data_IF_612770170593
#
_entry.id   IF_612770170593
#
_cell.length_a   1.000
_cell.length_b   1.000
_cell.length_c   1.000
_cell.angle_alpha   90.00
_cell.angle_beta   90.00
_cell.angle_gamma   90.00
#
_symmetry.space_group_name_H-M   'P 1'
#
loop_
_entity.id
_entity.type
_entity.pdbx_description
1 polymer ?
#
# COMPACT_ATOMS: atom_id res chain seq x y z
N UNK A 1 25.57 18.00 11.00
CA UNK A 1 25.08 17.28 10.03
C UNK A 1 23.41 17.36 10.03
N UNK A 2 23.36 17.91 9.01
CA UNK A 2 21.74 18.27 9.06
C UNK A 2 20.57 16.62 9.62
N UNK A 3 20.03 17.00 10.98
CA UNK A 3 19.48 16.22 11.85
C UNK A 3 17.73 16.06 11.17
N UNK A 4 17.32 14.81 10.40
CA UNK A 4 16.56 14.86 10.03
C UNK A 4 14.89 15.15 11.09
N UNK A 5 14.37 16.39 11.50
CA UNK A 5 13.84 16.95 12.92
C UNK A 5 12.51 16.53 12.34
N UNK A 6 11.85 17.04 11.14
CA UNK A 6 10.51 17.03 10.64
C UNK A 6 10.61 16.52 9.09
N UNK A 7 8.89 15.51 9.32
CA UNK A 7 8.52 15.36 8.03
C UNK A 7 7.32 15.40 7.98
N UNK A 8 6.49 15.99 7.04
CA UNK A 8 5.25 16.30 6.37
C UNK A 8 5.32 14.97 5.45
N UNK A 9 3.87 14.08 5.70
CA UNK A 9 3.74 13.39 4.68
C UNK A 9 2.61 13.91 4.38
N UNK A 10 2.97 14.49 2.91
CA UNK A 10 1.47 14.56 2.01
C UNK A 10 0.57 13.45 1.49
N UNK A 11 -0.25 13.37 1.78
CA UNK A 11 -1.11 12.10 1.02
C UNK A 11 -1.96 12.87 -0.39
N UNK A 12 -2.51 11.92 -1.02
CA UNK A 12 -3.20 12.21 -2.37
C UNK A 12 -4.73 12.86 -1.57
N UNK A 13 -4.91 12.82 -0.66
CA UNK A 13 -5.96 13.53 0.19
C UNK A 13 -7.45 13.09 0.10
N UNK A 14 -7.53 11.61 0.10
CA UNK A 14 -8.27 10.91 0.36
C UNK A 14 -7.99 9.43 1.68
N UNK A 15 -7.59 10.51 3.06
CA UNK A 15 -8.31 9.36 3.94
C UNK A 15 -9.35 9.68 5.04
N UNK A 16 -9.86 8.51 5.50
CA UNK A 16 -10.03 7.45 5.15
C UNK A 16 -10.13 6.89 3.82
N UNK A 17 -9.97 5.50 2.71
CA UNK A 17 -10.84 5.33 1.64
C UNK A 17 -10.30 4.07 1.51
N UNK A 18 -10.91 3.07 0.74
CA UNK A 18 -10.64 1.59 0.64
C UNK A 18 -9.76 1.05 -0.52
N UNK A 19 -8.37 2.29 -0.73
CA UNK A 19 -7.82 1.86 -1.68
C UNK A 19 -6.42 1.22 -0.70
N UNK A 20 -5.47 0.52 -1.13
CA UNK A 20 -4.39 -0.19 -0.28
C UNK A 20 -3.63 0.44 0.02
N UNK A 21 -3.12 1.65 -1.09
CA UNK A 21 -2.00 2.60 -0.83
C UNK A 21 -2.66 3.63 0.49
N UNK A 22 -4.01 3.28 0.61
CA UNK A 22 -4.25 4.50 2.11
C UNK A 22 -3.93 4.01 3.30
N UNK A 23 -3.95 2.47 3.33
CA UNK A 23 -3.73 1.43 3.99
C UNK A 23 -2.16 1.61 4.51
N UNK A 24 -1.49 1.55 3.70
CA UNK A 24 0.58 2.24 3.77
C UNK A 24 0.51 3.04 3.58
N UNK A 25 -0.31 4.42 3.27
CA UNK A 25 0.15 5.96 3.63
C UNK A 25 -0.12 5.89 5.29
N UNK A 26 -1.73 5.10 5.96
CA UNK A 26 -1.58 4.86 7.10
C UNK A 26 -0.66 4.19 8.57
N UNK A 27 -0.19 3.07 7.90
CA UNK A 27 0.80 2.09 8.48
C UNK A 27 2.26 2.82 8.70
N UNK A 28 2.65 3.81 7.45
CA UNK A 28 4.15 4.15 6.76
C UNK A 28 3.91 5.51 8.08
N UNK A 29 2.63 6.01 8.20
CA UNK A 29 2.42 7.39 8.97
C UNK A 29 2.90 6.92 10.25
N UNK A 30 2.07 6.06 10.76
CA UNK A 30 2.50 5.56 12.38
C UNK A 30 3.95 5.04 12.71
N UNK A 31 4.50 4.51 11.40
CA UNK A 31 6.10 4.17 11.34
C UNK A 31 6.61 5.42 11.89
N UNK A 32 7.12 6.38 10.95
CA UNK A 32 7.82 7.71 10.70
C UNK A 32 7.56 8.25 12.26
N UNK A 33 6.11 8.56 12.56
CA UNK A 33 5.92 9.22 13.61
C UNK A 33 6.26 8.95 15.18
N UNK A 34 6.97 7.38 15.02
CA UNK A 34 7.36 7.38 16.11
C UNK A 34 9.27 7.63 15.96
N UNK A 35 9.31 7.76 15.19
CA UNK A 35 11.18 7.87 14.96
C UNK A 35 11.45 9.34 15.09
N UNK A 36 10.51 10.52 14.45
CA UNK A 36 10.47 11.51 14.19
C UNK A 36 9.88 12.56 15.47
N UNK A 37 11.22 13.19 15.44
CA UNK A 37 10.31 14.62 16.93
C UNK A 37 9.20 15.37 16.04
N UNK A 38 9.31 15.66 15.02
CA UNK A 38 8.29 16.00 14.38
C UNK A 38 7.45 15.14 13.24
N UNK A 39 6.37 15.01 13.21
CA UNK A 39 5.91 14.67 12.24
C UNK A 39 4.26 14.70 12.12
N UNK A 40 3.77 14.52 10.55
CA UNK A 40 2.33 15.09 10.33
C UNK A 40 2.22 14.66 8.95
N UNK A 41 0.64 14.05 9.27
CA UNK A 41 -0.15 13.01 8.44
C UNK A 41 -0.46 14.96 7.44
N UNK A 42 -0.54 14.55 6.29
CA UNK A 42 -1.45 15.70 5.50
C UNK A 42 -2.55 14.74 4.98
N UNK A 43 -3.97 15.28 4.95
CA UNK A 43 -5.13 14.58 4.25
C UNK A 43 -6.25 15.59 3.70
N UNK A 44 -7.15 15.38 3.01
CA UNK A 44 -8.44 16.33 2.96
C UNK A 44 -9.32 15.90 4.33
N UNK A 45 -9.88 16.90 4.39
CA UNK A 45 -11.30 16.68 5.13
C UNK A 45 -12.36 17.72 4.88
N UNK A 46 -13.41 17.74 5.86
CA UNK A 46 -14.47 18.56 6.32
C UNK A 46 -13.99 19.69 7.22
N UNK A 47 -14.66 20.97 7.21
CA UNK A 47 -14.52 21.89 8.35
C UNK A 47 -14.84 21.37 9.72
N UNK A 48 -14.89 20.35 10.03
CA UNK A 48 -15.30 19.45 11.72
C UNK A 48 -14.11 18.46 11.81
N UNK A 49 -13.55 17.67 10.76
CA UNK A 49 -12.60 17.14 10.93
C UNK A 49 -11.53 18.17 10.80
N UNK A 50 -11.45 19.30 10.17
CA UNK A 50 -10.18 19.82 10.07
C UNK A 50 -9.80 20.39 11.63
N UNK A 51 -10.56 20.53 12.71
CA UNK A 51 -10.62 20.79 14.61
C UNK A 51 -10.13 19.58 15.19
N UNK A 52 -11.47 18.27 14.59
CA UNK A 52 -10.73 16.83 15.06
C UNK A 52 -8.88 16.58 15.13
N UNK A 53 -9.29 16.49 13.44
CA UNK A 53 -7.67 15.81 13.35
C UNK A 53 -7.55 14.19 13.31
N UNK A 54 -6.66 13.60 14.46
CA UNK A 54 -7.19 12.31 14.61
C UNK A 54 -7.91 11.92 15.17
N UNK A 55 -8.82 11.13 14.88
CA UNK A 55 -9.89 10.40 15.41
C UNK A 55 -10.16 8.72 15.34
N UNK A 56 -11.43 8.30 16.90
CA UNK A 56 -11.27 7.00 16.71
C UNK A 56 -11.67 6.27 15.39
N UNK A 57 -12.48 6.65 14.62
CA UNK A 57 -13.24 6.15 13.53
C UNK A 57 -11.66 5.93 12.50
N UNK A 58 -10.95 6.73 12.38
CA UNK A 58 -9.61 6.53 11.37
C UNK A 58 -8.55 6.11 11.76
N UNK A 59 -8.41 5.91 13.75
CA UNK A 59 -7.25 4.70 13.69
C UNK A 59 -7.87 3.41 13.78
N UNK A 60 -9.25 3.13 13.98
CA UNK A 60 -9.95 1.58 13.86
C UNK A 60 -9.90 1.22 12.53
N UNK A 61 -10.40 2.15 11.55
CA UNK A 61 -10.30 1.71 10.14
C UNK A 61 -8.99 1.29 9.65
N UNK A 62 -7.76 1.74 10.25
CA UNK A 62 -6.36 1.35 9.54
C UNK A 62 -6.00 0.56 11.04
N UNK A 63 -7.12 0.29 11.57
CA UNK A 63 -6.10 -0.78 13.51
C UNK A 63 -4.67 0.03 13.21
N UNK A 64 -4.56 1.19 13.61
CA UNK A 64 -3.62 2.00 13.83
C UNK A 64 -3.00 1.68 15.54
N UNK A 65 -1.89 0.99 15.78
CA UNK A 65 -2.02 1.17 17.45
C UNK A 65 -1.58 2.51 18.41
N UNK A 66 -1.46 3.36 17.84
CA UNK A 66 -0.73 4.64 17.99
C UNK A 66 -1.25 5.68 17.06
N UNK A 67 -1.62 6.98 18.36
CA UNK A 67 -2.07 8.24 17.19
C UNK A 67 -1.01 8.99 16.88
N UNK A 68 -1.27 9.58 15.75
CA UNK A 68 -0.29 10.84 15.44
C UNK A 68 -0.85 12.09 14.71
N UNK A 69 -0.04 12.89 15.03
CA UNK A 69 -0.56 13.92 13.85
C UNK A 69 -1.01 14.24 12.58
N UNK A 70 -2.72 14.24 12.39
CA UNK A 70 -3.25 14.15 10.94
C UNK A 70 -3.91 15.04 11.22
N UNK A 71 -3.25 16.20 10.17
CA UNK A 71 -3.77 17.19 9.69
C UNK A 71 -4.82 16.97 8.49
N UNK A 72 -5.94 17.41 8.66
CA UNK A 72 -7.05 17.27 7.82
C UNK A 72 -7.43 18.34 7.23
N UNK A 73 -7.04 19.17 6.25
CA UNK A 73 -7.25 20.42 4.95
C UNK A 73 -8.93 20.60 5.11
N UNK A 74 -9.53 21.66 5.23
CA UNK A 74 -11.24 21.62 5.01
C UNK A 74 -11.51 22.06 3.90
N UNK A 75 -11.44 20.87 2.74
CA UNK A 75 -11.75 21.01 1.49
C UNK A 75 -13.19 20.72 1.24
N UNK A 76 -13.94 21.00 1.98
CA UNK A 76 -15.27 20.01 1.89
C UNK A 76 -16.48 20.81 3.44
N UNK A 77 -17.45 20.98 2.84
CA UNK A 77 -18.48 21.39 3.81
C UNK A 77 -19.05 20.43 4.94
N UNK A 78 -18.62 19.08 4.08
CA UNK A 78 -19.02 17.74 5.03
C UNK A 78 -18.55 16.55 4.30
N UNK A 79 -17.88 15.47 4.58
CA UNK A 79 -17.69 14.30 3.75
C UNK A 79 -18.87 13.05 4.55
N UNK A 80 -18.62 11.91 3.46
CA UNK A 80 -19.14 11.06 3.75
C UNK A 80 -17.58 9.73 3.55
N UNK A 81 -17.51 9.75 4.79
CA UNK A 81 -16.12 8.54 5.02
C UNK A 81 -16.69 7.34 4.67
N UNK A 82 -15.66 6.10 4.00
CA UNK A 82 -14.89 6.18 3.22
C UNK A 82 -14.75 7.12 2.30
N UNK A 83 -13.98 8.04 1.71
CA UNK A 83 -14.00 8.70 0.56
C UNK A 83 -13.94 7.43 -0.69
N UNK A 84 -14.61 8.34 -1.71
CA UNK A 84 -14.83 6.71 -2.61
C UNK A 84 -13.91 6.78 -3.60
N UNK A 85 -14.19 5.55 -4.23
CA UNK A 85 -12.52 5.23 -5.27
C UNK A 85 -11.96 6.20 -6.57
N UNK A 86 -13.28 7.05 -6.91
CA UNK A 86 -12.82 8.34 -7.83
C UNK A 86 -12.98 9.38 -7.12
N UNK A 87 -12.62 9.95 -6.05
CA UNK A 87 -12.31 10.90 -5.33
C UNK A 87 -11.00 11.44 -5.93
N UNK A 88 -11.32 12.70 -6.30
CA UNK A 88 -9.93 13.45 -6.88
C UNK A 88 -10.25 15.48 -6.63
N UNK A 89 -9.03 15.63 -5.88
CA UNK A 89 -9.09 17.11 -6.18
C UNK A 89 -8.08 17.74 -6.19
N UNK A 90 -7.94 18.55 -6.89
CA UNK A 90 -6.81 19.05 -7.63
C UNK A 90 -5.96 20.41 -6.87
N UNK A 91 -7.76 20.96 -6.17
CA UNK A 91 -7.26 22.28 -5.39
C UNK A 91 -6.41 21.77 -3.58
N UNK A 92 -7.16 20.71 -3.29
CA UNK A 92 -6.73 20.26 -2.07
C UNK A 92 -4.82 20.27 -1.93
N UNK A 93 -4.20 19.81 -3.61
CA UNK A 93 -2.99 19.75 -3.61
C UNK A 93 -2.12 21.35 -3.55
N UNK A 94 -2.41 22.28 -3.66
CA UNK A 94 -2.11 23.74 -3.91
C UNK A 94 -2.37 23.90 -2.08
N UNK A 95 -3.22 23.53 -1.78
CA UNK A 95 -3.42 24.40 -0.18
C UNK A 95 -2.88 23.37 0.70
N UNK A 96 -2.70 21.81 0.71
CA UNK A 96 -1.56 21.21 1.07
C UNK A 96 -0.10 21.56 1.04
N UNK A 97 0.34 22.03 -0.35
CA UNK A 97 1.79 22.64 -1.19
C UNK A 97 2.15 23.91 0.16
N UNK A 98 0.47 24.78 0.29
CA UNK A 98 0.81 26.28 0.96
C UNK A 98 0.83 25.88 2.77
N UNK A 99 0.62 25.24 2.80
CA UNK A 99 0.33 24.40 4.49
C UNK A 99 1.89 24.11 4.65
N UNK A 100 2.49 23.15 3.89
CA UNK A 100 3.62 22.31 4.13
C UNK A 100 4.78 23.80 3.65
N UNK A 101 4.37 25.28 2.58
CA UNK A 101 5.50 26.05 3.20
C UNK A 101 5.76 26.81 3.92
N UNK A 102 4.42 26.77 4.94
CA UNK A 102 4.33 27.74 6.01
C UNK A 102 4.59 26.95 7.16
N UNK A 103 4.85 26.08 7.39
CA UNK A 103 5.11 25.04 8.31
C UNK A 103 6.53 24.68 8.31
N UNK A 104 7.03 24.31 6.61
CA UNK A 104 8.71 24.80 6.71
C UNK A 104 9.45 23.63 7.47
N UNK A 105 8.50 21.94 6.89
CA UNK A 105 9.66 20.90 6.97
C UNK A 105 11.12 20.86 6.54
N UNK A 106 11.86 19.63 7.20
CA UNK A 106 12.98 19.45 6.71
C UNK A 106 12.47 18.35 5.33
N UNK A 107 11.73 17.93 5.64
CA UNK A 107 11.48 16.97 4.17
C UNK A 107 9.74 16.58 4.13
N UNK A 108 9.75 16.41 2.92
CA UNK A 108 8.09 16.32 2.95
C UNK A 108 8.65 14.45 2.04
N UNK A 109 7.58 13.40 2.59
CA UNK A 109 7.30 12.80 1.81
C UNK A 109 6.06 12.34 1.26
N UNK A 110 5.24 12.17 -0.15
CA UNK A 110 4.32 11.74 -0.54
C UNK A 110 4.50 10.33 -1.84
N UNK A 111 3.46 10.20 -2.26
CA UNK A 111 3.05 9.46 -3.25
C UNK A 111 2.56 9.85 -4.36
N UNK A 112 2.07 11.73 -4.16
CA UNK A 112 1.12 12.59 -5.33
C UNK A 112 2.37 13.02 -6.07
N UNK A 113 2.68 12.91 -7.88
CA UNK A 113 3.38 13.59 -8.35
C UNK A 113 3.20 15.04 -8.51
N UNK A 114 1.88 15.35 -8.42
CA UNK A 114 1.73 16.85 -8.06
C UNK A 114 2.08 17.34 -6.85
N UNK A 115 2.41 16.87 -5.50
CA UNK A 115 3.46 17.09 -4.55
C UNK A 115 4.46 17.31 -5.22
N UNK A 116 5.13 16.52 -5.72
CA UNK A 116 6.62 16.40 -6.09
C UNK A 116 7.20 17.29 -6.79
N UNK A 117 6.02 18.33 -7.99
CA UNK A 117 6.17 18.94 -8.54
C UNK A 117 5.95 20.53 -7.83
N UNK A 118 4.84 20.60 -6.91
CA UNK A 118 5.26 21.92 -6.01
C UNK A 118 6.09 21.99 -5.60
N UNK A 119 6.42 20.78 -4.62
CA UNK A 119 7.54 21.40 -3.46
C UNK A 119 8.78 21.32 -4.26
N UNK A 120 8.96 20.73 -5.43
CA UNK A 120 10.26 20.81 -6.05
C UNK A 120 10.14 22.28 -6.53
N UNK A 121 9.24 22.76 -7.39
CA UNK A 121 9.64 24.37 -7.61
C UNK A 121 9.66 25.59 -6.42
N UNK A 122 8.81 25.31 -4.93
CA UNK A 122 9.31 25.68 -3.76
C UNK A 122 10.38 25.43 -2.95
N UNK A 123 11.29 24.56 -3.88
CA UNK A 123 12.74 24.57 -3.13
C UNK A 123 12.65 23.78 -1.64
N UNK A 124 12.00 22.74 -1.59
CA UNK A 124 11.40 21.99 -0.41
C UNK A 124 11.83 20.32 -0.90
N UNK A 125 12.67 19.67 -0.30
CA UNK A 125 13.21 18.43 0.04
C UNK A 125 11.88 17.57 -0.33
N UNK A 126 11.77 16.74 -1.35
CA UNK A 126 10.94 16.05 -1.36
C UNK A 126 11.53 14.42 -1.71
N UNK A 127 10.90 13.49 -0.63
CA UNK A 127 10.88 12.32 -1.45
C UNK A 127 9.83 11.44 -1.84
N UNK A 128 9.77 10.80 -3.02
CA UNK A 128 8.77 10.26 -3.39
C UNK A 128 8.59 8.97 -3.46
N UNK A 129 7.36 8.27 -3.36
CA UNK A 129 7.00 7.02 -3.17
C UNK A 129 6.06 7.05 -4.60
N UNK A 130 6.45 5.77 -5.45
CA UNK A 130 5.79 5.42 -6.98
C UNK A 130 6.18 3.99 -6.59
N UNK A 131 4.82 3.31 -7.60
CA UNK A 131 4.91 1.90 -7.76
C UNK A 131 4.15 1.54 -8.92
N UNK A 132 3.77 2.42 -9.69
CA UNK A 132 4.18 2.33 -11.27
C UNK A 132 5.07 2.41 -12.23
N UNK A 133 5.49 1.65 -13.21
CA UNK A 133 6.46 2.11 -14.56
C UNK A 133 6.34 3.87 -14.94
N UNK A 134 7.69 4.48 -14.92
CA UNK A 134 7.73 5.74 -15.59
C UNK A 134 8.31 5.58 -16.80
N UNK A 135 7.58 6.05 -18.01
CA UNK A 135 8.11 5.32 -19.24
C UNK A 135 9.01 6.84 -19.39
N UNK A 136 10.02 6.91 -20.20
CA UNK A 136 10.60 7.85 -21.30
C UNK A 136 10.26 9.00 -21.28
N UNK A 137 8.79 8.85 -22.07
CA UNK A 137 8.15 9.84 -22.66
C UNK A 137 7.02 10.50 -21.84
N UNK A 138 6.49 10.13 -20.41
CA UNK A 138 6.03 10.31 -19.40
C UNK A 138 6.01 11.84 -18.93
N UNK A 139 5.04 12.34 -18.56
CA UNK A 139 5.34 14.22 -18.11
C UNK A 139 5.77 14.13 -17.11
N UNK A 140 5.86 12.94 -16.30
CA UNK A 140 6.42 12.84 -14.96
C UNK A 140 7.87 13.03 -14.53
N UNK A 141 8.49 12.26 -16.25
CA UNK A 141 10.23 12.31 -16.31
C UNK A 141 11.04 14.18 -15.78
N UNK A 142 10.30 14.98 -16.01
CA UNK A 142 10.93 16.18 -15.83
C UNK A 142 10.94 16.48 -13.82
N UNK A 143 10.30 15.73 -13.45
CA UNK A 143 10.26 16.04 -12.19
C UNK A 143 11.31 15.01 -11.47
N UNK A 144 11.88 13.92 -12.28
CA UNK A 144 13.03 12.74 -11.87
C UNK A 144 14.28 13.88 -11.80
N UNK A 145 14.46 14.52 -12.98
CA UNK A 145 15.62 15.50 -12.52
C UNK A 145 15.70 16.65 -11.46
N UNK A 146 15.12 16.74 -10.61
CA UNK A 146 14.51 18.20 -9.72
C UNK A 146 16.16 17.65 -8.51
N UNK A 147 17.13 18.74 -8.07
CA UNK A 147 17.87 19.05 -7.03
C UNK A 147 17.20 18.59 -5.97
N UNK A 148 15.82 19.03 -6.06
CA UNK A 148 14.78 18.85 -4.79
C UNK A 148 14.19 17.58 -4.33
N UNK A 149 14.19 17.30 -5.74
CA UNK A 149 13.51 15.73 -5.59
C UNK A 149 15.12 14.46 -4.86
N UNK A 150 14.80 14.60 -3.55
CA UNK A 150 16.41 13.99 -3.07
C UNK A 150 16.41 12.12 -2.88
N UNK A 151 14.97 11.84 -3.50
CA UNK A 151 14.72 10.14 -3.08
C UNK A 151 13.55 10.15 -4.01
N UNK A 152 13.54 8.75 -4.46
CA UNK A 152 12.52 7.92 -4.36
C UNK A 152 12.44 6.62 -4.41
N UNK A 153 11.12 5.96 -3.89
CA UNK A 153 11.03 5.02 -3.02
C UNK A 153 10.37 4.07 -4.10
N UNK A 154 10.57 2.82 -4.36
CA UNK A 154 9.92 1.63 -5.16
C UNK A 154 9.88 0.79 -4.82
N UNK A 155 8.93 -0.34 -5.33
CA UNK A 155 9.10 -1.66 -4.79
C UNK A 155 9.88 -2.75 -5.28
N UNK A 156 10.32 -2.54 -6.61
CA UNK A 156 11.14 -3.97 -7.19
C UNK A 156 12.20 -3.24 -8.00
N UNK A 157 12.81 -4.12 -7.95
CA UNK A 157 14.35 -3.91 -9.37
C UNK A 157 13.53 -3.77 -10.66
N UNK A 158 12.45 -4.11 -11.17
CA UNK A 158 11.67 -4.25 -12.44
C UNK A 158 10.73 -2.55 -12.18
N UNK A 159 10.78 -2.33 -11.34
CA UNK A 159 10.41 -0.25 -10.86
C UNK A 159 11.51 0.07 -11.51
N UNK A 160 12.79 -0.01 -10.89
CA UNK A 160 13.92 0.60 -11.06
C UNK A 160 14.55 1.00 -12.41
N UNK A 161 14.38 -0.58 -13.19
CA UNK A 161 14.96 -0.23 -14.55
C UNK A 161 13.94 0.40 -15.28
N UNK A 162 12.66 0.74 -15.28
CA UNK A 162 12.34 1.78 -15.74
C UNK A 162 12.49 3.51 -15.27
N UNK A 163 12.76 3.13 -14.15
CA UNK A 163 13.12 4.89 -13.96
C UNK A 163 14.49 4.99 -14.19
N UNK A 164 15.01 4.12 -14.22
CA UNK A 164 16.85 4.19 -14.80
C UNK A 164 16.41 4.68 -16.64
N UNK A 165 15.71 3.71 -16.86
CA UNK A 165 15.46 4.07 -18.01
C UNK A 165 14.63 5.94 -18.82
N UNK A 166 14.02 5.87 -17.87
CA UNK A 166 13.74 7.77 -17.42
C UNK A 166 14.46 8.09 -16.73
N UNK A 167 16.15 8.27 -16.71
CA UNK A 167 17.14 9.24 -16.83
C UNK A 167 17.02 9.64 -15.04
N UNK A 168 16.35 8.45 -14.29
CA UNK A 168 16.88 9.40 -12.45
C UNK A 168 17.87 8.76 -12.30
N UNK A 169 18.74 9.80 -11.53
CA UNK A 169 19.94 9.45 -11.03
C UNK A 169 20.02 8.16 -9.77
N UNK A 170 20.56 6.82 -10.26
CA UNK A 170 20.29 5.51 -9.43
C UNK A 170 21.05 5.42 -7.99
N UNK A 171 21.22 6.86 -7.65
CA UNK A 171 21.54 7.09 -6.29
C UNK A 171 20.60 7.48 -5.38
N UNK A 172 20.17 8.31 -6.13
CA UNK A 172 18.38 8.48 -5.51
C UNK A 172 17.53 7.26 -5.45
N UNK A 173 17.36 6.14 -5.95
CA UNK A 173 16.48 5.62 -6.01
C UNK A 173 16.83 4.38 -5.24
N UNK A 174 15.62 4.24 -4.17
CA UNK A 174 15.79 3.15 -2.95
C UNK A 174 14.56 2.33 -3.41
N UNK A 175 14.86 0.87 -3.32
CA UNK A 175 14.01 -0.27 -3.54
C UNK A 175 13.30 -0.65 -2.15
N UNK A 176 12.65 -0.86 -2.00
CA UNK A 176 11.65 -0.78 -0.69
C UNK A 176 10.13 -1.81 -0.82
N UNK A 177 10.27 -2.78 -0.83
CA UNK A 177 8.80 -4.01 -0.94
C UNK A 177 8.04 -3.10 0.63
N UNK A 178 6.26 -3.48 0.08
CA UNK A 178 5.43 -3.67 1.14
C UNK A 178 6.31 -4.39 2.50
N UNK A 179 5.23 -3.88 3.38
CA UNK A 179 5.48 -4.34 4.89
C UNK A 179 4.52 -5.26 6.13
N UNK A 180 4.62 -5.79 6.84
CA UNK A 180 3.72 -6.48 7.68
C UNK A 180 3.76 -5.64 8.72
N UNK A 181 2.30 -5.68 9.28
CA UNK A 181 1.89 -5.08 10.85
C UNK A 181 1.41 -6.88 11.56
N UNK A 182 2.74 -7.08 12.33
CA UNK A 182 3.04 -8.43 12.87
C UNK A 182 2.25 -8.46 13.99
N UNK A 183 1.60 -7.19 14.31
CA UNK A 183 0.99 -7.05 16.00
C UNK A 183 -0.73 -7.30 15.44
N UNK A 184 -1.19 -7.08 14.37
CA UNK A 184 -2.34 -6.84 14.15
C UNK A 184 -2.98 -8.37 14.26
N UNK A 185 -1.35 -9.61 14.22
CA UNK A 185 -2.22 -10.98 14.47
C UNK A 185 -1.72 -11.69 15.70
N UNK A 186 -1.69 -10.74 16.76
CA UNK A 186 -0.89 -10.91 18.32
C UNK A 186 -1.78 -10.54 19.05
N UNK A 187 -2.46 -11.68 20.62
CA UNK A 187 -2.14 -13.11 20.15
C UNK A 187 -2.75 -13.77 19.32
N UNK A 188 -1.74 -14.29 18.82
CA UNK A 188 -2.15 -15.95 18.02
C UNK A 188 -3.13 -16.58 17.98
N UNK A 189 -3.78 -16.96 17.31
CA UNK A 189 -5.45 -17.66 17.90
C UNK A 189 -4.88 -19.13 17.00
N UNK A 190 -5.23 -20.18 17.82
CA UNK A 190 -5.04 -21.91 17.43
C UNK A 190 -6.54 -21.60 16.40
N UNK A 191 -5.60 -22.62 15.58
CA UNK A 191 -6.96 -23.17 14.43
C UNK A 191 -8.03 -23.30 15.00
N UNK A 192 -7.99 -24.17 15.89
CA UNK A 192 -9.23 -24.29 16.42
C UNK A 192 -10.05 -23.61 16.79
N UNK A 193 -9.57 -22.29 18.00
CA UNK A 193 -10.53 -21.76 18.45
C UNK A 193 -10.64 -20.38 17.34
N UNK A 194 -9.92 -20.34 16.29
CA UNK A 194 -10.68 -19.38 14.90
C UNK A 194 -11.68 -20.26 14.36
N UNK A 195 -11.79 -21.23 14.14
CA UNK A 195 -12.46 -22.01 13.64
C UNK A 195 -13.82 -22.04 13.96
N UNK A 196 -13.79 -22.50 15.90
CA UNK A 196 -15.34 -22.27 16.53
C UNK A 196 -15.26 -21.09 16.29
N UNK A 197 -14.85 -20.06 16.69
CA UNK A 197 -15.25 -18.68 16.83
C UNK A 197 -16.15 -18.14 15.22
N UNK A 198 -16.18 -18.96 14.26
CA UNK A 198 -15.78 -18.28 12.69
C UNK A 198 -17.37 -19.41 12.43
N UNK A 199 -17.84 -20.67 13.43
CA UNK A 199 -18.48 -21.86 13.00
C UNK A 199 -18.42 -22.35 12.01
N UNK A 200 -17.23 -22.57 11.85
CA UNK A 200 -16.29 -23.59 10.66
C UNK A 200 -15.93 -25.19 11.29
N UNK A 201 -16.53 -26.01 10.58
CA UNK A 201 -15.88 -27.19 10.79
C UNK A 201 -14.15 -27.08 11.05
N UNK A 202 -14.09 -28.12 11.90
CA UNK A 202 -12.91 -28.36 12.69
C UNK A 202 -11.96 -29.44 11.81
N UNK A 203 -12.29 -30.45 11.20
CA UNK A 203 -11.73 -31.30 10.63
C UNK A 203 -12.03 -31.39 8.72
N UNK A 204 -12.69 -29.81 8.59
CA UNK A 204 -12.18 -29.65 6.93
C UNK A 204 -11.03 -28.66 6.62
N UNK A 205 -10.69 -29.29 5.48
CA UNK A 205 -9.29 -28.72 4.26
C UNK A 205 -9.84 -27.51 4.59
N UNK A 206 -9.52 -26.44 4.83
CA UNK A 206 -10.09 -24.82 4.65
C UNK A 206 -8.80 -24.12 3.91
N UNK A 207 -8.95 -23.89 3.10
CA UNK A 207 -8.06 -22.95 1.34
C UNK A 207 -8.61 -21.70 1.55
N UNK A 208 -7.99 -19.82 2.02
CA UNK A 208 -8.20 -18.97 2.15
C UNK A 208 -7.58 -17.84 0.99
N UNK A 209 -8.39 -17.18 1.14
CA UNK A 209 -8.07 -15.72 0.57
C UNK A 209 -8.70 -15.17 0.52
N UNK A 210 -7.86 -13.70 1.09
CA UNK A 210 -8.79 -12.55 1.55
C UNK A 210 -7.91 -11.22 0.82
N UNK A 211 -9.01 -10.64 0.54
CA UNK A 211 -8.95 -9.11 -0.38
C UNK A 211 -10.09 -8.93 -1.37
N UNK A 212 -9.78 -8.07 -2.71
CA UNK A 212 -10.89 -7.66 -3.90
C UNK A 212 -10.93 -8.63 -4.26
N UNK A 213 -12.20 -9.27 -4.16
CA UNK A 213 -12.58 -9.98 -5.44
C UNK A 213 -12.26 -10.03 -6.49
N UNK A 214 -11.42 -9.14 -7.45
CA UNK A 214 -11.24 -9.02 -8.66
C UNK A 214 -10.69 -9.80 -9.34
N UNK A 215 -11.21 -10.24 -11.03
CA UNK A 215 -10.56 -11.23 -11.58
C UNK A 215 -9.05 -11.24 -12.02
N UNK A 216 -8.42 -10.06 -11.94
CA UNK A 216 -6.82 -10.27 -12.24
C UNK A 216 -6.21 -10.05 -11.21
N UNK A 217 -6.92 -10.48 -9.69
CA UNK A 217 -6.71 -11.28 -8.39
C UNK A 217 -6.72 -12.65 -8.70
N UNK A 218 -6.96 -13.09 -9.11
CA UNK A 218 -7.17 -14.81 -9.65
C UNK A 218 -8.13 -15.32 -9.17
N UNK A 219 -9.34 -14.55 -8.96
CA UNK A 219 -10.79 -15.05 -8.62
C UNK A 219 -11.47 -16.01 -9.32
N UNK A 220 -11.24 -16.15 -10.91
CA UNK A 220 -11.23 -17.22 -11.74
C UNK A 220 -10.38 -18.88 -11.72
N UNK A 221 -9.13 -18.23 -11.13
CA UNK A 221 -8.40 -19.45 -11.11
C UNK A 221 -9.06 -20.31 -9.84
N UNK A 222 -9.37 -19.34 -8.81
CA UNK A 222 -10.04 -19.95 -7.49
C UNK A 222 -10.76 -20.85 -7.84
N UNK A 223 -11.97 -20.18 -8.72
CA UNK A 223 -13.08 -21.07 -8.73
C UNK A 223 -12.80 -22.47 -9.69
N UNK A 224 -11.78 -22.18 -10.49
CA UNK A 224 -11.28 -23.68 -11.32
C UNK A 224 -10.79 -24.37 -10.40
N UNK A 225 -10.03 -24.13 -9.75
CA UNK A 225 -9.59 -25.12 -8.08
C UNK A 225 -10.22 -25.64 -7.51
N UNK A 226 -11.55 -24.77 -7.27
CA UNK A 226 -12.32 -25.57 -6.54
C UNK A 226 -13.37 -26.47 -7.05
N UNK A 227 -13.92 -26.61 -8.20
CA UNK A 227 -14.27 -27.40 -8.80
C UNK A 227 -13.20 -28.52 -9.05
N UNK A 228 -11.97 -28.86 -9.09
CA UNK A 228 -10.89 -29.87 -8.87
C UNK A 228 -10.24 -30.17 -7.68
N UNK A 229 -11.30 -29.39 -6.36
CA UNK A 229 -11.36 -29.68 -5.24
C UNK A 229 -12.23 -29.75 -4.53
N UNK A 230 -13.59 -30.33 -4.48
CA UNK A 230 -14.74 -30.88 -3.83
C UNK A 230 -14.75 -31.12 -2.52
N UNK A 231 -13.54 -31.25 -1.77
CA UNK A 231 -13.57 -31.95 -0.69
C UNK A 231 -12.80 -30.79 0.20
N UNK A 232 -12.52 -29.52 -0.46
CA UNK A 232 -11.44 -28.46 -0.15
C UNK A 232 -12.74 -27.73 0.31
N UNK A 233 -12.74 -26.65 1.25
CA UNK A 233 -13.62 -25.57 1.42
C UNK A 233 -12.76 -24.28 1.24
N UNK A 234 -13.00 -23.28 0.68
CA UNK A 234 -12.75 -22.32 -0.27
C UNK A 234 -13.09 -21.02 0.80
N UNK A 235 -12.62 -20.42 1.66
CA UNK A 235 -12.89 -19.59 1.89
C UNK A 235 -12.51 -17.80 1.47
N UNK A 236 -13.06 -17.11 1.05
CA UNK A 236 -13.06 -16.05 0.09
C UNK A 236 -13.30 -14.83 0.85
N UNK A 237 -12.17 -13.96 1.88
CA UNK A 237 -11.99 -12.80 2.58
C UNK A 237 -12.25 -11.72 2.19
N UNK A 238 -13.36 -11.31 2.06
CA UNK A 238 -13.37 -9.80 1.14
C UNK A 238 -14.47 -9.38 0.16
N UNK A 239 -13.91 -8.84 -0.76
CA UNK A 239 -15.21 -8.06 -1.97
C UNK A 239 -15.61 -6.94 -1.17
N UNK A 240 -16.50 -5.94 -2.69
CA UNK A 240 -17.84 -5.40 -2.80
C UNK A 240 -18.59 -6.06 -2.71
N UNK A 241 -19.47 -5.43 -2.31
CA UNK A 241 -20.76 -6.40 -2.51
C UNK A 241 -21.22 -6.83 -3.95
N UNK A 242 -20.92 -5.78 -4.98
CA UNK A 242 -20.91 -6.12 -6.17
C UNK A 242 -19.95 -7.16 -7.05
N UNK A 243 -18.75 -7.41 -6.36
CA UNK A 243 -17.79 -8.46 -6.78
C UNK A 243 -18.26 -9.79 -5.98
N UNK A 244 -18.42 -9.81 -4.94
CA UNK A 244 -19.70 -10.84 -3.93
C UNK A 244 -20.23 -11.43 -4.57
N UNK A 245 -21.13 -10.45 -5.40
CA UNK A 245 -22.68 -11.16 -5.78
C UNK A 245 -22.17 -11.91 -6.94
N UNK A 246 -21.12 -10.99 -8.03
CA UNK A 246 -20.31 -11.75 -8.90
C UNK A 246 -20.06 -13.08 -8.91
N UNK A 247 -19.23 -12.99 -8.08
CA UNK A 247 -18.88 -14.66 -8.17
C UNK A 247 -19.90 -15.50 -7.02
N UNK A 248 -20.49 -14.83 -6.50
CA UNK A 248 -22.21 -15.98 -6.54
C UNK A 248 -22.39 -16.62 -7.19
N UNK A 249 -22.87 -15.69 -8.30
CA UNK A 249 -23.72 -16.23 -9.40
C UNK A 249 -22.79 -17.06 -10.42
N UNK A 250 -21.25 -16.29 -10.24
CA UNK A 250 -20.40 -17.91 -10.91
C UNK A 250 -20.27 -19.05 -10.39
N UNK A 251 -20.41 -19.04 -8.61
CA UNK A 251 -20.38 -20.10 -7.90
C UNK A 251 -21.39 -20.69 -8.71
N UNK A 252 -23.01 -20.32 -8.84
CA UNK A 252 -24.18 -20.91 -8.65
C UNK A 252 -24.29 -21.40 -10.42
N UNK A 253 -23.66 -20.89 -11.17
CA UNK A 253 -23.56 -21.40 -12.71
C UNK A 253 -22.64 -22.74 -12.94
N UNK A 254 -21.35 -22.82 -12.21
CA UNK A 254 -20.74 -24.03 -11.87
C UNK A 254 -20.99 -25.07 -10.60
N UNK A 255 -22.43 -24.79 -10.45
CA UNK A 255 -22.47 -25.68 -9.00
C UNK A 255 -21.47 -25.80 -8.34
N UNK A 256 -20.84 -24.63 -7.77
CA UNK A 256 -19.87 -25.00 -6.42
C UNK A 256 -20.17 -25.13 -5.16
N UNK A 257 -20.31 -25.66 -4.78
CA UNK A 257 -20.73 -25.98 -2.92
C UNK A 257 -20.10 -25.88 -2.23
N UNK A 258 -18.60 -25.72 -2.27
CA UNK A 258 -17.35 -25.37 -1.57
C UNK A 258 -17.20 -24.00 -1.75
N UNK A 259 -17.34 -23.22 -1.90
CA UNK A 259 -17.21 -22.09 -1.63
C UNK A 259 -17.75 -21.49 -0.73
N UNK A 260 -17.34 -20.84 0.15
CA UNK A 260 -17.70 -19.51 1.31
C UNK A 260 -17.42 -17.79 1.02
N UNK A 261 -18.17 -16.83 0.61
CA UNK A 261 -18.06 -15.72 0.67
C UNK A 261 -18.54 -14.83 1.70
N UNK A 262 -17.60 -13.99 2.23
CA UNK A 262 -17.75 -13.33 3.66
C UNK A 262 -18.22 -12.18 3.39
N UNK A 263 -17.58 -11.84 1.98
CA UNK A 263 -17.85 -9.88 1.88
C UNK A 263 -16.94 -9.23 2.87
N UNK A 264 -16.74 -7.96 2.49
CA UNK A 264 -15.77 -6.99 3.60
C UNK A 264 -15.76 -7.55 5.01
N UNK A 265 -14.76 -7.66 5.59
CA UNK A 265 -14.82 -8.08 6.84
C UNK A 265 -13.81 -6.61 7.64
N UNK A 266 -14.13 -6.28 8.59
CA UNK A 266 -13.27 -5.38 9.51
C UNK A 266 -11.62 -5.82 9.55
N UNK A 267 -10.86 -5.24 9.39
CA UNK A 267 -8.98 -5.35 9.53
C UNK A 267 -8.99 -6.17 10.76
N UNK A 268 -9.96 -5.48 11.69
CA UNK A 268 -9.48 -6.38 12.99
C UNK A 268 -10.05 -7.48 13.50
N UNK A 269 -10.77 -7.97 12.39
CA UNK A 269 -11.63 -9.33 11.81
C UNK A 269 -11.38 -10.19 11.26
N UNK A 270 -10.06 -9.63 10.26
CA UNK A 270 -9.40 -10.56 9.30
C UNK A 270 -8.43 -11.77 10.08
N UNK A 271 -7.67 -11.35 11.25
CA UNK A 271 -7.05 -12.14 11.94
C UNK A 271 -7.43 -13.74 12.33
N UNK A 272 -8.56 -13.53 12.63
CA UNK A 272 -9.83 -15.18 12.93
C UNK A 272 -9.75 -15.61 11.50
N UNK A 273 -9.75 -15.57 10.19
CA UNK A 273 -10.41 -15.94 9.72
C UNK A 273 -8.60 -16.28 8.74
N UNK A 274 -7.89 -15.61 9.02
CA UNK A 274 -6.63 -16.14 8.52
C UNK A 274 -5.97 -17.34 9.36
N UNK A 275 -6.27 -17.42 10.88
CA UNK A 275 -6.27 -18.17 11.60
C UNK A 275 -6.70 -19.54 11.54
N UNK A 276 -7.94 -19.49 10.90
CA UNK A 276 -8.64 -20.74 10.48
C UNK A 276 -8.09 -21.10 9.20
N UNK A 277 -7.36 -20.78 8.75
CA UNK A 277 -6.73 -21.49 7.20
C UNK A 277 -6.00 -22.58 7.49
N UNK A 278 -5.94 -23.74 6.77
CA UNK A 278 -4.38 -24.80 6.64
C UNK A 278 -3.91 -24.17 5.34
N UNK A 279 -4.50 -23.46 4.35
CA UNK A 279 -3.66 -23.16 3.27
C UNK A 279 -3.79 -21.72 2.72
N UNK A 280 -3.01 -20.60 2.46
CA UNK A 280 -3.45 -19.36 1.85
C UNK A 280 -3.07 -19.18 0.34
N UNK A 281 -4.19 -19.00 -0.44
CA UNK A 281 -3.34 -18.46 -1.98
C UNK A 281 -3.30 -17.10 -1.96
N UNK A 282 -2.52 -16.49 -3.25
CA UNK A 282 -2.03 -15.64 -4.00
C UNK A 282 -2.05 -15.99 -5.00
N UNK A 283 -3.28 -15.73 -6.07
CA UNK A 283 -3.13 -16.56 -7.14
C UNK A 283 -2.92 -14.95 -8.35
N UNK A 284 -2.40 -14.15 -8.18
CA UNK A 284 -2.45 -13.01 -9.05
C UNK A 284 -2.16 -13.77 -10.35
N UNK A 285 -3.13 -12.87 -11.37
CA UNK A 285 -2.87 -13.35 -12.62
C UNK A 285 -2.08 -12.32 -13.34
N UNK A 286 -1.26 -13.51 -14.17
CA UNK A 286 -0.21 -12.53 -15.28
C UNK A 286 -0.84 -11.39 -16.38
N UNK A 287 -1.94 -11.70 -16.06
CA UNK A 287 -2.95 -10.81 -17.24
C UNK A 287 -3.09 -9.62 -16.62
N UNK A 288 -3.02 -9.30 -15.68
CA UNK A 288 -2.74 -7.90 -14.87
C UNK A 288 -1.73 -6.90 -15.28
N UNK A 289 -1.96 -5.56 -16.00
CA UNK A 289 -1.14 -4.93 -15.89
C UNK A 289 0.38 -4.42 -15.32
N UNK A 290 -0.24 -4.90 -13.75
CA UNK A 290 0.70 -4.29 -12.67
C UNK A 290 1.18 -5.40 -12.44
N UNK A 291 0.81 -6.92 -12.62
CA UNK A 291 1.01 -8.13 -12.17
C UNK A 291 2.88 -8.44 -11.64
N UNK A 292 4.08 -7.60 -13.05
CA UNK A 292 5.12 -7.29 -12.70
C UNK A 292 5.81 -6.65 -11.46
N UNK A 293 5.02 -5.40 -10.91
CA UNK A 293 5.78 -4.70 -9.98
C UNK A 293 4.61 -4.44 -8.94
N UNK A 294 3.50 -5.28 -8.85
CA UNK A 294 2.73 -5.34 -7.28
C UNK A 294 3.38 -5.98 -5.86
N UNK A 295 3.36 -5.11 -5.32
CA UNK A 295 3.94 -6.08 -3.88
C UNK A 295 2.71 -5.90 -3.03
N UNK A 296 1.99 -6.87 -2.95
CA UNK A 296 0.37 -7.63 -2.14
C UNK A 296 0.31 -7.45 -0.60
N UNK A 297 0.13 -6.26 -0.13
CA UNK A 297 -0.26 -6.16 1.48
C UNK A 297 -0.50 -7.63 2.04
N UNK A 298 -1.17 -7.96 1.48
CA UNK A 298 -2.01 -9.57 2.03
C UNK A 298 -0.87 -10.84 1.69
N UNK A 299 0.27 -10.83 0.92
CA UNK A 299 1.41 -11.28 1.44
C UNK A 299 1.91 -11.51 2.76
N UNK A 300 2.19 -10.31 3.06
CA UNK A 300 2.71 -10.24 4.43
C UNK A 300 2.26 -10.51 5.54
N UNK A 301 0.44 -10.09 5.41
CA UNK A 301 -0.20 -11.04 6.51
C UNK A 301 0.00 -12.64 6.71
N UNK A 302 -0.14 -12.97 5.20
CA UNK A 302 0.01 -14.32 5.49
C UNK A 302 1.36 -14.61 6.05
N UNK A 303 2.74 -14.25 5.36
CA UNK A 303 3.44 -14.93 5.98
C UNK A 303 3.34 -14.44 7.69
N UNK A 304 3.10 -13.28 8.46
CA UNK A 304 2.54 -13.15 10.01
C UNK A 304 1.51 -14.21 10.71
N UNK A 305 1.04 -15.06 10.08
CA UNK A 305 -0.09 -16.16 10.71
C UNK A 305 0.50 -16.92 10.68
N UNK A 306 2.11 -17.59 10.03
CA UNK A 306 2.95 -18.81 10.31
C UNK A 306 2.02 -19.98 9.54
N UNK A 307 0.80 -19.93 8.76
CA UNK A 307 0.50 -21.05 7.72
C UNK A 307 1.42 -20.71 6.02
N UNK A 308 0.87 -22.21 5.90
CA UNK A 308 1.70 -22.46 4.17
C UNK A 308 0.81 -21.54 3.20
N UNK A 309 2.00 -21.08 2.29
CA UNK A 309 1.46 -19.85 1.50
C UNK A 309 1.92 -20.33 -0.13
N UNK A 310 0.76 -20.62 -0.89
CA UNK A 310 0.77 -20.85 -2.41
C UNK A 310 0.66 -19.38 -3.01
N UNK A 311 1.85 -19.48 -3.80
CA UNK A 311 1.33 -17.38 -4.40
C UNK A 311 1.85 -17.69 -6.23
N UNK A 312 1.89 -17.04 -6.89
CA UNK A 312 1.68 -16.51 -8.30
C UNK A 312 3.56 -16.81 -8.17
N UNK A 313 3.95 -17.40 -9.54
CA UNK A 313 5.83 -17.18 -9.75
C UNK A 313 5.80 -15.71 -10.26
N UNK A 314 5.43 -14.40 -9.74
CA UNK A 314 5.52 -13.18 -10.17
C UNK A 314 6.70 -12.78 -9.65
N UNK A 315 7.67 -11.71 -10.53
CA UNK A 315 8.86 -10.92 -10.21
C UNK A 315 8.92 -10.31 -8.09
N UNK A 316 8.28 -9.55 -8.65
CA UNK A 316 7.92 -8.68 -6.98
C UNK A 316 7.17 -10.17 -6.10
N UNK A 317 6.61 -10.99 -6.21
CA UNK A 317 6.00 -11.70 -4.66
C UNK A 317 7.23 -13.02 -4.93
N UNK A 318 7.98 -13.17 -6.14
CA UNK A 318 9.37 -14.01 -5.93
C UNK A 318 10.53 -13.04 -5.10
N UNK A 319 10.98 -11.70 -4.79
CA UNK A 319 11.64 -11.21 -4.61
C UNK A 319 11.13 -11.00 -2.97
N UNK A 320 10.02 -11.55 -2.54
CA UNK A 320 9.31 -11.49 -1.05
C UNK A 320 9.68 -13.13 -0.61
N UNK A 321 9.60 -13.72 -1.54
CA UNK A 321 9.36 -15.19 -0.98
C UNK A 321 9.72 -16.36 -1.85
N UNK A 322 10.52 -17.32 -1.39
CA UNK A 322 11.22 -17.96 -2.23
C UNK A 322 10.72 -19.45 -1.97
N UNK A 323 10.40 -20.06 -3.32
CA UNK A 323 9.89 -21.37 -3.73
C UNK A 323 10.60 -22.17 -3.09
N UNK A 324 9.35 -23.35 -2.50
CA UNK A 324 10.20 -24.04 -1.21
C UNK A 324 10.89 -24.30 -0.29
N UNK A 325 11.06 -22.57 -0.08
CA UNK A 325 11.44 -22.56 1.36
C UNK A 325 10.99 -21.53 2.12
N UNK A 326 10.25 -20.34 1.58
CA UNK A 326 8.87 -19.92 2.23
C UNK A 326 7.16 -20.06 1.69
N UNK A 327 6.89 -20.16 0.66
CA UNK A 327 6.14 -20.33 -0.03
C UNK A 327 6.39 -21.49 -0.96
N UNK A 328 5.10 -21.91 -1.58
CA UNK A 328 4.88 -22.66 -3.16
C UNK A 328 4.58 -21.64 -3.94
N UNK A 329 5.94 -21.44 -5.40
CA UNK A 329 5.66 -20.40 -6.10
C UNK A 329 4.81 -21.64 -7.36
N UNK A 330 3.79 -21.01 -7.56
CA UNK A 330 3.05 -21.78 -9.19
C UNK A 330 2.94 -20.43 -9.95
N UNK A 331 3.06 -21.53 -11.36
CA UNK A 331 2.71 -20.40 -12.31
C UNK A 331 1.29 -19.71 -12.19
N UNK A 332 1.18 -18.62 -12.89
CA UNK A 332 0.05 -18.42 -12.70
C UNK A 332 -1.28 -18.62 -13.74
N UNK A 333 -2.45 -18.17 -13.45
CA UNK A 333 -3.54 -18.61 -14.48
C UNK A 333 -3.40 -20.65 -14.58
N UNK A 334 -2.63 -20.97 -13.65
CA UNK A 334 -2.34 -22.59 -14.35
C UNK A 334 -3.72 -23.47 -13.09
N UNK A 335 -4.53 -23.85 -12.96
CA UNK A 335 -5.65 -24.18 -11.99
C UNK A 335 -5.25 -25.37 -11.37
N UNK A 336 -4.56 -26.54 -12.49
CA UNK A 336 -4.12 -28.02 -12.19
C UNK A 336 -2.75 -28.12 -11.71
N UNK A 337 -2.15 -27.10 -11.41
CA UNK A 337 -0.71 -26.97 -11.04
C UNK A 337 -1.13 -26.12 -9.48
N UNK A 338 -2.09 -25.58 -9.40
CA UNK A 338 -2.50 -25.03 -7.71
C UNK A 338 -2.97 -25.81 -7.40
N UNK A 339 -4.02 -27.07 -7.86
CA UNK A 339 -4.41 -27.96 -6.98
C UNK A 339 -3.33 -28.87 -7.01
N UNK A 340 -2.47 -29.21 -7.62
CA UNK A 340 -1.05 -29.80 -6.97
C UNK A 340 -0.43 -29.41 -5.86
N UNK A 341 -0.28 -28.39 -6.35
CA UNK A 341 0.32 -27.53 -4.46
C UNK A 341 -0.62 -27.63 -3.53
N UNK A 342 -1.90 -27.01 -3.59
CA UNK A 342 -2.75 -27.52 -2.19
C UNK A 342 -2.69 -29.15 -2.44
N UNK A 343 -2.99 -29.71 -2.70
CA UNK A 343 -2.84 -31.59 -2.38
C UNK A 343 -1.64 -31.67 -2.04
N UNK A 344 0.20 -31.37 -1.97
CA UNK A 344 1.11 -31.76 -2.04
C UNK A 344 0.81 -31.23 -0.30
N UNK A 345 1.02 -29.59 0.34
CA UNK A 345 0.85 -29.10 1.08
C UNK A 345 -0.26 -29.82 2.35
N UNK A 346 -1.47 -30.23 1.75
CA UNK A 346 -2.43 -31.19 2.50
C UNK A 346 -1.85 -32.54 3.23
N UNK A 347 -1.07 -33.09 2.58
CA UNK A 347 -0.86 -34.12 2.38
C UNK A 347 0.87 -34.05 3.55
N UNK A 348 1.43 -33.46 2.87
CA UNK A 348 2.50 -33.25 3.54
C UNK A 348 2.94 -32.40 4.35
N UNK A 349 2.58 -32.72 5.84
CA UNK A 349 2.45 -31.87 7.38
C UNK A 349 3.68 -30.87 7.08
N UNK A 350 5.13 -31.67 7.60
CA UNK A 350 6.56 -31.52 7.61
C UNK A 350 6.93 -30.16 6.78
N UNK A 351 6.69 -30.58 5.42
CA UNK A 351 6.53 -28.90 4.54
C UNK A 351 5.84 -28.03 4.37
N UNK A 352 4.65 -28.41 4.92
CA UNK A 352 4.10 -27.03 5.04
C UNK A 352 4.35 -26.29 6.45
N UNK A 353 5.16 -26.68 7.10
CA UNK A 353 5.33 -26.29 8.77
C UNK A 353 6.72 -25.82 8.59
N UNK A 354 7.25 -26.31 7.74
CA UNK A 354 8.31 -25.70 7.24
C UNK A 354 8.45 -24.49 6.70
N UNK A 355 8.02 -24.25 5.67
CA UNK A 355 7.26 -22.68 4.70
C UNK A 355 6.70 -22.07 5.59
N UNK A 356 5.80 -22.93 6.24
CA UNK A 356 4.87 -21.04 7.22
C UNK A 356 5.87 -21.31 8.35
N UNK A 357 6.76 -21.34 8.88
CA UNK A 357 7.97 -21.64 9.74
C UNK A 357 8.65 -20.07 9.38
N UNK A 358 9.46 -20.74 8.14
CA UNK A 358 10.18 -19.49 7.31
C UNK A 358 9.44 -18.46 6.99
N UNK A 359 8.64 -18.62 6.16
CA UNK A 359 7.88 -17.41 5.95
C UNK A 359 7.86 -16.59 6.84
N UNK A 360 7.01 -16.84 8.30
CA UNK A 360 7.06 -16.34 9.54
C UNK A 360 8.43 -15.89 10.45
N UNK A 361 9.56 -16.16 9.70
CA UNK A 361 10.89 -15.96 10.11
C UNK A 361 11.04 -14.66 9.34
N UNK A 362 11.18 -14.51 8.10
CA UNK A 362 11.46 -13.95 7.27
C UNK A 362 10.71 -12.28 7.41
N UNK A 363 9.19 -12.48 7.84
CA UNK A 363 8.03 -11.67 7.96
C UNK A 363 8.69 -10.86 8.69
N UNK A 364 9.37 -11.47 10.06
CA UNK A 364 10.28 -9.80 11.10
C UNK A 364 10.59 -9.20 10.70
N UNK A 365 11.16 -9.28 9.82
CA UNK A 365 12.23 -8.41 8.92
C UNK A 365 11.76 -7.39 8.28
N UNK A 366 10.55 -7.13 7.63
CA UNK A 366 9.91 -6.80 6.56
C UNK A 366 8.56 -6.22 7.40
N UNK A 367 8.55 -5.23 8.40
CA UNK A 367 8.00 -4.69 8.97
C UNK A 367 7.49 -3.20 9.05
N UNK A 368 6.63 -2.27 9.27
CA UNK A 368 6.77 -0.81 8.57
C UNK A 368 7.19 -0.31 9.47
N UNK A 369 7.92 -0.92 11.13
CA UNK A 369 8.63 -0.02 11.66
C UNK A 369 10.28 0.07 11.01
N UNK A 370 10.72 -1.20 10.45
CA UNK A 370 12.14 -1.20 9.80
C UNK A 370 12.55 -0.51 8.60
N UNK A 371 11.00 -0.97 7.81
CA UNK A 371 10.69 0.15 6.71
C UNK A 371 11.19 1.59 6.56
N UNK A 372 10.34 1.95 7.21
CA UNK A 372 10.33 3.32 8.29
C UNK A 372 12.01 3.80 8.36
N UNK A 373 12.90 2.89 9.37
CA UNK A 373 14.21 3.26 9.29
C UNK A 373 14.88 3.24 8.47
N UNK A 374 14.26 2.13 7.61
CA UNK A 374 15.66 2.47 6.67
C UNK A 374 15.48 3.52 5.54
N UNK A 375 14.24 3.88 5.33
CA UNK A 375 13.68 4.80 4.07
C UNK A 375 14.10 6.25 5.15
N UNK A 376 14.17 6.32 6.35
CA UNK A 376 15.02 7.49 7.04
C UNK A 376 16.22 7.71 6.69
N UNK A 377 16.75 6.69 7.24
CA UNK A 377 18.50 6.62 7.21
C UNK A 377 19.07 7.17 5.52
N UNK A 378 18.06 6.39 4.19
CA UNK A 378 18.66 7.37 3.16
C UNK A 378 18.32 8.61 3.25
N UNK A 379 17.02 8.98 3.51
CA UNK A 379 16.71 10.39 3.06
C UNK A 379 17.58 11.31 4.00
N UNK A 380 18.02 10.86 5.15
CA UNK A 380 19.05 11.43 5.75
C UNK A 380 20.51 11.73 5.10
N UNK A 381 20.78 10.44 4.39
CA UNK A 381 21.96 10.66 3.77
C UNK A 381 21.76 11.94 2.21
N UNK A 382 20.13 11.41 2.04
CA UNK A 382 20.45 12.52 0.89
C UNK A 382 19.99 13.93 1.24
N UNK A 383 19.65 14.06 2.42
CA UNK A 383 19.56 15.80 3.08
C UNK A 383 20.82 16.05 2.83
N UNK A 384 21.93 15.44 3.47
CA UNK A 384 23.17 15.74 3.48
C UNK A 384 24.14 16.38 1.92
N UNK A 385 23.59 15.90 1.13
CA UNK A 385 24.03 16.73 -0.31
C UNK A 385 23.25 18.18 -0.68
N UNK A 386 22.65 18.50 -0.15
CA UNK A 386 21.66 20.14 -0.34
C UNK A 386 22.19 20.97 0.38
N UNK A 387 22.54 21.62 -0.52
CA UNK A 387 23.06 23.20 0.43
C UNK A 387 22.21 23.57 1.02
N UNK A 388 22.22 24.02 1.94
CA UNK A 388 21.04 24.58 3.20
C UNK A 388 21.43 25.78 3.29
N UNK A 389 22.64 26.53 2.79
CA UNK A 389 22.95 28.05 2.65
C UNK A 389 22.02 29.06 1.64
N UNK A 390 21.19 28.45 1.03
CA UNK A 390 20.46 28.88 -0.22
C UNK A 390 18.97 29.04 -0.30
N UNK A 391 18.69 28.17 1.26
CA UNK A 391 17.06 27.10 0.97
C UNK A 391 16.28 28.94 1.53
N UNK A 392 15.48 29.42 0.67
CA UNK A 392 14.30 30.10 1.45
C UNK A 392 12.86 30.01 1.02
N UNK A 393 12.28 28.66 1.33
CA UNK A 393 10.76 28.08 0.86
C UNK A 393 9.82 29.25 1.00
N UNK A 394 9.93 30.56 1.91
CA UNK A 394 8.82 31.00 2.20
C UNK A 394 8.56 32.65 1.66
N UNK A 395 10.28 32.83 0.83
CA UNK A 395 10.64 33.76 -0.12
C UNK A 395 10.41 33.26 -1.60
N UNK A 396 10.24 31.89 -1.72
CA UNK A 396 9.74 31.41 -3.05
C UNK A 396 8.76 31.00 -2.92
N UNK A 397 8.14 30.77 -2.40
CA UNK A 397 6.42 31.44 -2.11
C UNK A 397 5.92 32.07 -2.48
N UNK A 398 6.71 33.41 -1.95
CA UNK A 398 5.88 34.63 -2.33
C UNK A 398 6.33 35.14 -3.78
N UNK A 399 7.40 34.78 -4.02
CA UNK A 399 7.44 35.05 -5.58
C UNK A 399 7.11 34.08 -6.96
N UNK A 400 6.37 33.32 -6.34
CA UNK A 400 5.12 31.88 -7.00
C UNK A 400 4.34 32.81 -6.69
N UNK A 401 3.66 33.07 -6.08
CA UNK A 401 2.15 33.52 -5.77
C UNK A 401 2.56 35.51 -6.54
N UNK A 402 3.24 35.67 -6.38
CA UNK A 402 3.29 37.70 -7.10
C UNK A 402 3.35 36.66 -9.08
N UNK A 403 4.38 35.76 -8.91
CA UNK A 403 4.22 35.60 -10.58
C UNK A 403 2.78 35.53 -11.19
N UNK A 404 2.17 34.38 -10.36
CA UNK A 404 0.90 34.00 -10.53
C UNK A 404 -0.05 35.48 -10.45
N UNK A 405 -0.30 36.01 -9.95
CA UNK A 405 -1.02 37.18 -9.70
C UNK A 405 -0.77 38.15 -10.79
N UNK A 406 0.31 38.31 -10.86
CA UNK A 406 1.09 39.56 -12.24
C UNK A 406 0.81 38.96 -13.71
N UNK A 407 1.10 37.36 -13.62
CA UNK A 407 0.89 36.68 -15.21
C UNK A 407 -0.85 36.26 -15.65
N UNK A 408 -1.81 36.25 -14.38
CA UNK A 408 -3.06 36.81 -14.62
C UNK A 408 -3.40 38.21 -15.58
N UNK A 409 -3.02 39.34 -14.87
CA UNK A 409 -2.79 40.54 -14.96
C UNK A 409 -2.64 40.55 -16.35
N UNK A 410 -1.33 40.43 -16.72
CA UNK A 410 -0.69 40.55 -18.18
C UNK A 410 -1.54 40.14 -18.88
N UNK A 411 -2.12 38.48 -18.93
CA UNK A 411 -3.14 37.78 -19.69
C UNK A 411 -4.94 38.43 -19.82
N UNK A 412 -5.44 39.65 -19.17
CA UNK A 412 -5.69 40.30 -19.13
C UNK A 412 -5.93 41.71 -19.84
N UNK A 413 -4.08 42.61 -19.81
CA UNK A 413 -4.20 43.69 -20.56
C UNK A 413 -3.68 43.35 -22.17
N UNK A 414 -3.44 42.47 -22.49
CA UNK A 414 -3.61 41.98 -24.39
C UNK A 414 -5.39 42.39 -24.37
N UNK A 415 -5.78 43.48 -24.54
CA UNK A 415 -6.77 44.17 -25.75
C UNK A 415 -5.77 44.17 -26.99
N UNK A 416 -6.30 43.61 -28.03
CA UNK A 416 -5.94 43.85 -29.32
C UNK A 416 -5.97 45.13 -29.66
N UNK A 417 -4.72 45.55 -30.41
CA UNK A 417 -4.38 46.50 -31.60
C UNK A 417 -5.67 46.97 -32.54
#
# INVERSE_FOLDING_TARGET
MTTLESLIYISAGNLPSLWANTVQTAKMSQAFSQKLKHFELVTSGDICSAFRGMDKDFQAWYSLERPYNLVRLPMHIQVNYPFSKSYGNYSYFRLAALYACWKFPSLIYTRSPEIVGLMTKFGIPVMWEWHEPIQPNSPLVPLLSSNYLIGFVTLSPYLMDSLLQSKINPNKVFISPSAADISTFLPAQSKTAARQKLGLPQDAKIVVYSGHLYDYKGIPTILEIAQLLPECQFLLVGGWQKDVERVRLSCQQRHLTNIQLTGHVAQSELATYLYASDIFLLPTSQTWALAQTTSPLKLFDYMATNRPIIASALPTIMQTVEDRETALLVKSDEPKAWKEAIAQLLKDRTLSKRLAKKAFQKVQTLTWDRRADQILKFATHQLQGIDSQNFQPRINLIRHTIKLVYGKLTTKFKVNP
#
